data_IF_259879573368
#
_entry.id   IF_259879573368
#
_cell.length_a   1.000
_cell.length_b   1.000
_cell.length_c   1.000
_cell.angle_alpha   90.00
_cell.angle_beta   90.00
_cell.angle_gamma   90.00
#
_symmetry.space_group_name_H-M   'P 1'
#
loop_
_entity.id
_entity.type
_entity.pdbx_description
1 polymer ?
#
# COMPACT_ATOMS: atom_id res chain seq x y z
N UNK A 1 11.41 -36.37 15.48
CA UNK A 1 12.05 -36.21 14.58
C UNK A 1 10.20 -34.96 14.03
N UNK A 2 11.02 -33.57 13.04
CA UNK A 2 10.05 -33.18 12.85
C UNK A 2 8.84 -33.14 11.59
N UNK A 3 8.14 -32.79 12.03
CA UNK A 3 6.97 -33.06 10.73
C UNK A 3 7.15 -32.56 9.56
N UNK A 4 7.36 -32.93 8.72
CA UNK A 4 8.49 -32.48 7.13
C UNK A 4 6.87 -31.85 6.46
N UNK A 5 7.84 -30.77 6.33
CA UNK A 5 6.87 -29.73 5.51
C UNK A 5 6.70 -30.50 4.19
N UNK A 6 5.44 -30.84 4.26
CA UNK A 6 4.78 -31.12 2.85
C UNK A 6 3.72 -30.55 2.17
N UNK A 7 3.85 -29.23 2.23
CA UNK A 7 2.77 -28.60 1.97
C UNK A 7 3.18 -27.12 1.34
N UNK A 8 4.25 -26.56 0.81
CA UNK A 8 4.41 -25.54 -0.04
C UNK A 8 4.02 -25.37 -1.38
N UNK A 9 3.97 -26.40 -2.40
CA UNK A 9 3.68 -25.94 -3.79
C UNK A 9 1.80 -26.23 -3.37
N UNK A 10 1.16 -27.34 -2.98
CA UNK A 10 -0.29 -27.70 -2.81
C UNK A 10 -0.35 -26.77 -2.67
N UNK A 11 -0.37 -26.18 -0.83
CA UNK A 11 -1.42 -24.85 -0.35
C UNK A 11 -0.91 -23.88 -1.11
N UNK A 12 0.11 -23.25 -1.64
CA UNK A 12 0.51 -22.34 -2.45
C UNK A 12 -0.66 -22.37 -3.85
N UNK A 13 -0.64 -23.30 -4.77
CA UNK A 13 -1.35 -23.25 -5.53
C UNK A 13 -2.97 -23.09 -5.41
N UNK A 14 -3.81 -23.95 -3.76
CA UNK A 14 -4.97 -23.28 -3.38
C UNK A 14 -5.17 -21.91 -3.13
N UNK A 15 -3.72 -21.04 -2.50
CA UNK A 15 -4.07 -19.90 -1.80
C UNK A 15 -4.35 -19.23 -3.34
N UNK A 16 -3.36 -19.35 -4.30
CA UNK A 16 -3.65 -18.47 -5.90
C UNK A 16 -4.79 -19.21 -6.58
N UNK A 17 -5.15 -20.19 -6.19
CA UNK A 17 -6.77 -20.19 -6.62
C UNK A 17 -7.69 -19.07 -5.63
N UNK A 18 -7.33 -19.48 -4.57
CA UNK A 18 -8.53 -18.39 -3.48
C UNK A 18 -8.25 -16.76 -3.20
N UNK A 19 -6.55 -16.79 -4.21
CA UNK A 19 -7.00 -14.91 -4.14
C UNK A 19 -7.79 -14.30 -5.75
N UNK A 20 -7.65 -15.50 -6.89
CA UNK A 20 -7.98 -15.53 -8.26
C UNK A 20 -9.33 -15.34 -7.86
N UNK A 21 -10.21 -15.48 -7.16
CA UNK A 21 -11.71 -15.95 -7.76
C UNK A 21 -12.29 -14.30 -7.35
N UNK A 22 -13.95 -13.90 -7.62
CA UNK A 22 -14.52 -13.50 -7.52
C UNK A 22 -14.29 -12.68 -6.46
N UNK A 23 -14.38 -11.72 -5.98
CA UNK A 23 -14.55 -11.00 -4.30
C UNK A 23 -15.37 -11.49 -3.21
N UNK A 24 -16.77 -12.17 -4.16
CA UNK A 24 -17.78 -12.52 -3.11
C UNK A 24 -18.04 -13.81 -2.89
N UNK A 25 -17.19 -14.54 -3.72
CA UNK A 25 -16.76 -15.92 -3.64
C UNK A 25 -16.19 -16.65 -2.85
N UNK A 26 -14.74 -15.10 -2.52
CA UNK A 26 -13.30 -15.55 -1.26
C UNK A 26 -14.12 -15.87 -0.20
N UNK A 27 -15.02 -15.96 0.70
CA UNK A 27 -15.36 -16.33 1.94
C UNK A 27 -15.74 -17.88 1.79
N UNK A 28 -16.20 -17.92 0.89
CA UNK A 28 -17.21 -19.34 0.76
C UNK A 28 -15.64 -20.66 0.65
N UNK A 29 -15.09 -20.14 -0.43
CA UNK A 29 -14.11 -20.99 -0.87
C UNK A 29 -12.91 -21.02 0.05
N UNK A 30 -12.85 -19.83 1.12
CA UNK A 30 -11.66 -19.56 2.34
C UNK A 30 -12.39 -20.83 3.00
N UNK A 31 -13.63 -21.03 3.42
CA UNK A 31 -14.23 -22.14 4.50
C UNK A 31 -13.88 -23.50 4.07
N UNK A 32 -14.07 -23.74 2.66
CA UNK A 32 -13.93 -25.28 2.48
C UNK A 32 -12.77 -25.17 1.98
N UNK A 33 -11.84 -24.17 1.66
CA UNK A 33 -10.49 -24.99 1.74
C UNK A 33 -9.78 -25.03 3.31
N UNK A 34 -10.58 -24.30 3.90
CA UNK A 34 -9.47 -24.86 5.48
C UNK A 34 -10.62 -26.15 6.38
N UNK A 35 -11.65 -26.44 5.71
CA UNK A 35 -12.74 -27.49 5.99
C UNK A 35 -11.82 -29.07 5.14
N UNK A 36 -11.54 -28.82 4.01
CA UNK A 36 -10.76 -29.63 3.34
C UNK A 36 -9.35 -30.01 3.66
N UNK A 37 -8.58 -29.15 4.45
CA UNK A 37 -7.31 -29.46 5.49
C UNK A 37 -7.65 -29.80 6.35
N UNK A 38 -8.63 -29.55 7.09
CA UNK A 38 -8.56 -30.30 8.44
C UNK A 38 -8.98 -32.04 8.08
N UNK A 39 -9.42 -32.03 6.95
CA UNK A 39 -10.31 -33.72 6.77
C UNK A 39 -8.78 -34.06 6.11
N UNK A 40 -8.05 -33.32 5.21
CA UNK A 40 -6.43 -34.30 5.23
C UNK A 40 -5.67 -34.34 6.69
N UNK A 41 -6.16 -33.93 7.53
CA UNK A 41 -4.80 -33.87 8.40
C UNK A 41 -3.88 -32.82 8.96
N UNK A 42 -4.33 -31.64 7.75
CA UNK A 42 -3.37 -30.42 8.25
C UNK A 42 -3.96 -29.38 8.86
N UNK A 43 -4.24 -29.47 9.90
CA UNK A 43 -5.31 -28.47 10.93
C UNK A 43 -4.47 -27.28 11.15
N UNK A 44 -3.18 -27.58 11.64
CA UNK A 44 -2.21 -25.90 11.39
C UNK A 44 -2.20 -25.18 10.06
N UNK A 45 -2.33 -25.52 8.89
CA UNK A 45 -2.75 -25.07 7.50
C UNK A 45 -3.98 -24.68 7.56
N UNK A 46 -5.15 -25.68 7.56
CA UNK A 46 -6.16 -24.95 7.90
C UNK A 46 -7.00 -23.70 9.00
N UNK A 47 -6.02 -23.51 10.00
CA UNK A 47 -6.46 -22.30 10.85
C UNK A 47 -5.39 -21.24 10.05
N UNK A 48 -4.48 -21.45 9.52
CA UNK A 48 -3.79 -20.35 8.64
C UNK A 48 -4.59 -19.54 7.45
N UNK A 49 -5.51 -20.58 6.93
CA UNK A 49 -6.34 -20.59 5.73
C UNK A 49 -7.75 -19.58 6.20
N UNK A 50 -7.83 -20.25 7.41
CA UNK A 50 -9.31 -19.41 8.37
C UNK A 50 -9.11 -17.94 8.77
N UNK A 51 -7.34 -17.88 9.40
CA UNK A 51 -7.39 -16.06 9.89
C UNK A 51 -7.48 -15.05 8.55
N UNK A 52 -6.91 -15.93 7.10
CA UNK A 52 -7.06 -14.85 6.10
C UNK A 52 -8.40 -14.03 6.27
N UNK A 53 -7.90 -12.94 6.13
CA UNK A 53 -8.95 -11.89 5.80
C UNK A 53 -9.33 -11.97 4.23
N UNK A 54 -10.72 -11.13 4.33
CA UNK A 54 -11.28 -10.75 2.69
C UNK A 54 -10.56 -9.64 2.57
N UNK A 55 -9.84 -9.74 1.35
CA UNK A 55 -9.17 -8.15 0.75
C UNK A 55 -10.42 -7.26 0.40
N UNK A 56 -10.02 -6.16 0.21
CA UNK A 56 -11.01 -4.98 0.06
C UNK A 56 -10.85 -5.10 -1.59
N UNK A 57 -11.44 -4.24 -2.11
CA UNK A 57 -11.62 -4.20 -3.34
C UNK A 57 -10.67 -3.59 -4.02
N UNK A 58 -10.21 -2.57 -3.24
CA UNK A 58 -9.13 -2.43 -4.07
C UNK A 58 -7.69 -3.09 -3.85
N UNK A 59 -7.28 -3.71 -2.84
CA UNK A 59 -6.78 -4.70 -2.80
C UNK A 59 -6.82 -6.16 -4.07
N UNK A 60 -7.64 -6.62 -4.26
CA UNK A 60 -9.14 -7.93 -4.77
C UNK A 60 -8.03 -7.46 -6.16
N UNK A 61 -8.88 -5.55 -6.68
CA UNK A 61 -7.97 -5.38 -8.02
C UNK A 61 -6.47 -5.95 -8.44
N UNK A 62 -5.93 -5.23 -7.07
CA UNK A 62 -4.27 -5.54 -6.99
C UNK A 62 -3.97 -6.77 -7.33
N UNK A 63 -4.50 -7.37 -6.93
CA UNK A 63 -4.33 -9.13 -6.95
C UNK A 63 -4.60 -9.57 -8.16
N UNK A 64 -5.61 -9.38 -8.40
CA UNK A 64 -6.38 -9.75 -9.66
C UNK A 64 -5.80 -9.40 -11.25
N UNK A 65 -4.76 -8.07 -10.85
CA UNK A 65 -3.68 -7.24 -12.06
C UNK A 65 -2.28 -8.12 -11.76
N UNK A 66 -1.85 -8.21 -10.68
CA UNK A 66 -0.59 -9.36 -10.58
C UNK A 66 -0.98 -10.66 -11.49
N UNK A 67 -2.34 -11.22 -11.29
CA UNK A 67 -2.52 -12.63 -12.16
C UNK A 67 -2.75 -12.32 -13.67
N UNK A 68 -3.76 -11.16 -13.95
CA UNK A 68 -4.19 -11.27 -15.54
C UNK A 68 -2.79 -10.72 -16.48
N UNK A 69 -1.82 -9.53 -15.39
CA UNK A 69 -1.13 -8.61 -15.86
C UNK A 69 0.20 -8.74 -15.03
N UNK A 70 0.68 -10.03 -15.35
CA UNK A 70 1.89 -9.84 -14.39
C UNK A 70 3.28 -9.10 -15.10
N UNK A 71 3.63 -9.38 -16.46
CA UNK A 71 4.37 -8.69 -16.61
C UNK A 71 4.45 -7.21 -16.78
N UNK A 72 3.26 -6.39 -16.59
CA UNK A 72 2.64 -5.36 -16.04
C UNK A 72 3.18 -4.91 -14.74
N UNK A 73 2.99 -5.72 -13.91
CA UNK A 73 3.40 -5.61 -12.32
C UNK A 73 4.83 -6.21 -12.10
N UNK A 74 5.18 -6.54 -12.91
CA UNK A 74 7.09 -6.92 -12.78
C UNK A 74 7.77 -5.88 -13.27
N UNK A 75 7.19 -5.48 -14.11
CA UNK A 75 7.60 -3.93 -14.71
C UNK A 75 8.10 -2.77 -13.65
N UNK A 76 6.65 -2.47 -13.15
CA UNK A 76 6.48 -1.94 -11.62
C UNK A 76 6.96 -2.17 -10.75
N UNK A 77 7.57 -3.32 -10.04
CA UNK A 77 8.13 -3.59 -9.23
C UNK A 77 9.59 -3.13 -9.38
N UNK A 78 10.03 -3.92 -10.61
CA UNK A 78 11.10 -3.25 -11.37
C UNK A 78 11.86 -1.58 -11.40
N UNK A 79 11.06 -1.14 -11.76
CA UNK A 79 11.02 0.30 -11.55
C UNK A 79 11.13 1.09 -10.42
N UNK A 80 10.30 0.24 -9.39
CA UNK A 80 10.10 0.61 -8.17
C UNK A 80 12.00 0.55 -7.50
N UNK A 81 12.13 -0.37 -7.80
CA UNK A 81 13.49 -0.69 -6.91
C UNK A 81 14.74 -0.27 -7.83
N UNK A 82 14.46 0.34 -9.08
CA UNK A 82 15.32 1.00 -9.55
C UNK A 82 15.43 2.28 -9.30
N UNK A 83 14.12 3.32 -8.46
CA UNK A 83 13.73 4.13 -8.56
C UNK A 83 14.53 4.45 -6.86
N UNK A 84 14.40 3.04 -6.13
CA UNK A 84 15.09 3.59 -4.81
C UNK A 84 16.63 3.05 -4.99
N UNK A 85 17.49 2.51 -5.43
CA UNK A 85 18.36 2.32 -5.89
C UNK A 85 18.91 3.82 -6.35
N UNK A 86 18.55 4.34 -7.60
CA UNK A 86 18.92 5.51 -7.66
C UNK A 86 18.85 6.51 -6.48
N UNK A 87 17.63 6.63 -5.85
CA UNK A 87 17.62 6.93 -4.14
C UNK A 87 18.58 7.15 -3.39
N UNK A 88 19.03 6.05 -3.54
CA UNK A 88 20.26 5.36 -2.39
C UNK A 88 21.32 6.04 -3.18
N UNK A 89 21.65 6.26 -4.31
CA UNK A 89 22.65 6.72 -4.68
C UNK A 89 22.75 8.29 -4.61
N UNK A 90 21.95 8.76 -5.10
CA UNK A 90 21.49 10.02 -4.79
C UNK A 90 22.42 10.84 -3.93
N UNK A 91 22.05 9.91 -2.64
CA UNK A 91 21.94 10.90 -1.55
C UNK A 91 23.43 10.61 -0.98
N UNK A 92 24.02 9.89 -1.68
CA UNK A 92 25.85 9.53 -1.72
C UNK A 92 26.58 10.78 -2.74
N UNK A 93 25.68 11.64 -3.43
CA UNK A 93 26.26 12.40 -3.96
C UNK A 93 26.44 12.17 -5.68
N UNK A 94 25.94 11.34 -6.05
CA UNK A 94 25.61 10.59 -7.44
C UNK A 94 24.88 10.44 -7.98
N UNK A 95 24.07 10.57 -8.98
CA UNK A 95 23.35 10.06 -10.25
C UNK A 95 21.45 10.92 -9.58
N UNK A 96 21.96 11.84 -10.19
CA UNK A 96 20.59 12.91 -9.93
C UNK A 96 20.14 12.62 -11.05
N UNK A 97 20.34 12.72 -12.54
CA UNK A 97 20.03 11.97 -13.25
C UNK A 97 19.15 10.99 -13.53
N UNK A 98 19.94 10.08 -12.77
CA UNK A 98 19.35 8.78 -12.84
C UNK A 98 18.22 8.36 -12.45
N UNK A 99 17.53 9.77 -10.76
CA UNK A 99 16.46 9.66 -10.04
C UNK A 99 15.47 10.25 -11.17
N UNK A 100 15.63 10.96 -12.08
CA UNK A 100 14.83 11.94 -12.52
C UNK A 100 14.20 10.40 -13.95
N UNK A 101 15.11 9.88 -14.02
CA UNK A 101 14.91 8.97 -15.63
C UNK A 101 13.69 8.02 -14.80
N UNK A 102 14.46 6.90 -13.13
CA UNK A 102 13.83 5.95 -12.79
C UNK A 102 12.35 6.38 -12.29
N UNK A 103 12.18 7.74 -11.44
CA UNK A 103 11.24 8.71 -11.11
C UNK A 103 10.08 8.65 -12.24
N UNK A 104 10.40 8.64 -14.03
CA UNK A 104 9.85 8.84 -14.97
C UNK A 104 8.91 7.42 -15.76
N UNK A 105 10.12 6.63 -15.22
CA UNK A 105 9.91 4.89 -15.43
C UNK A 105 8.54 4.54 -14.39
N UNK A 106 8.90 4.76 -13.38
CA UNK A 106 7.83 4.37 -12.19
C UNK A 106 6.72 4.65 -12.55
N UNK A 107 6.76 6.11 -12.58
CA UNK A 107 5.14 7.16 -13.19
C UNK A 107 4.84 5.90 -14.16
N UNK A 108 5.70 5.87 -15.26
CA UNK A 108 4.50 5.20 -16.81
C UNK A 108 3.83 4.04 -16.11
N UNK A 109 5.13 3.20 -15.96
CA UNK A 109 4.36 2.00 -15.29
C UNK A 109 2.96 1.87 -14.48
N UNK A 110 3.31 2.38 -13.48
CA UNK A 110 2.37 2.97 -12.85
C UNK A 110 0.74 3.42 -13.52
N UNK A 111 0.84 4.37 -14.38
CA UNK A 111 -0.03 4.92 -15.02
C UNK A 111 -0.70 3.88 -15.58
N UNK A 112 0.06 3.11 -16.44
CA UNK A 112 0.01 1.95 -17.21
C UNK A 112 -1.25 1.08 -16.37
N UNK A 113 -0.49 0.22 -15.17
CA UNK A 113 -1.36 -0.65 -14.03
C UNK A 113 -2.40 -0.31 -13.25
N UNK A 114 -2.73 1.41 -13.42
CA UNK A 114 -3.98 1.73 -13.25
C UNK A 114 -4.67 2.16 -14.33
N UNK A 115 -4.47 2.17 -15.46
CA UNK A 115 -5.35 1.92 -15.98
C UNK A 115 -6.11 0.69 -16.67
N UNK A 116 -5.40 -0.40 -16.67
CA UNK A 116 -5.70 -1.79 -16.15
C UNK A 116 -6.37 -1.86 -15.30
N UNK A 117 -6.48 -1.44 -14.03
CA UNK A 117 -7.55 -1.44 -12.84
C UNK A 117 -8.96 -0.64 -12.95
N UNK A 118 -8.60 -0.29 -13.62
CA UNK A 118 -9.69 0.89 -14.16
C UNK A 118 -10.82 0.20 -15.42
N UNK A 119 -10.17 -0.65 -16.35
CA UNK A 119 -10.27 -1.80 -17.14
C UNK A 119 -11.39 -3.00 -16.58
N UNK A 120 -10.60 -3.57 -15.32
CA UNK A 120 -10.83 -4.40 -14.58
C UNK A 120 -12.50 -4.27 -13.63
N UNK A 121 -11.82 -3.10 -13.25
CA UNK A 121 -13.36 -2.53 -12.15
C UNK A 121 -14.61 -2.73 -13.15
N UNK A 122 -14.30 -2.17 -14.21
CA UNK A 122 -15.86 -1.74 -15.54
C UNK A 122 -16.13 -3.09 -15.48
N UNK A 123 -15.20 -3.88 -16.05
CA UNK A 123 -16.01 -5.42 -16.20
C UNK A 123 -16.54 -5.94 -15.37
N UNK A 124 -16.17 -5.83 -14.39
CA UNK A 124 -16.59 -6.38 -13.26
C UNK A 124 -17.99 -5.83 -12.00
N UNK A 125 -18.40 -4.58 -13.41
CA UNK A 125 -19.38 -3.72 -12.97
C UNK A 125 -19.50 -2.97 -11.35
N UNK A 126 -18.20 -2.58 -11.00
CA UNK A 126 -17.44 -1.77 -10.16
C UNK A 126 -17.18 -0.60 -9.73
N UNK A 127 -17.36 0.27 -9.42
CA UNK A 127 -17.57 1.36 -9.94
C UNK A 127 -15.60 1.87 -9.88
N UNK A 128 -15.35 2.39 -10.97
CA UNK A 128 -13.83 2.65 -11.45
C UNK A 128 -13.68 4.45 -10.90
N UNK A 129 -14.40 5.04 -9.58
CA UNK A 129 -14.20 5.98 -9.30
C UNK A 129 -12.49 6.80 -8.89
N UNK A 130 -11.97 8.12 -8.85
CA UNK A 130 -11.06 8.48 -8.79
C UNK A 130 -10.73 8.38 -7.89
N UNK A 131 -10.86 8.37 -6.48
CA UNK A 131 -11.02 7.79 -5.19
C UNK A 131 -10.46 6.53 -5.11
N UNK A 132 -10.96 5.33 -5.99
CA UNK A 132 -10.60 3.97 -5.63
C UNK A 132 -9.50 3.53 -6.44
N UNK A 133 -9.16 4.33 -7.94
CA UNK A 133 -7.86 3.96 -8.49
C UNK A 133 -6.70 5.12 -8.02
N UNK A 134 -7.05 6.54 -7.09
CA UNK A 134 -5.97 6.46 -6.55
C UNK A 134 -5.64 5.49 -5.09
N UNK A 135 -6.43 4.81 -4.44
CA UNK A 135 -5.85 4.23 -3.75
C UNK A 135 -5.67 2.55 -4.19
N UNK A 136 -5.56 2.19 -5.25
CA UNK A 136 -4.56 1.40 -6.42
C UNK A 136 -3.89 1.57 -5.83
N UNK A 137 -3.51 2.79 -7.00
CA UNK A 137 -1.86 3.30 -7.33
C UNK A 137 -1.35 3.60 -5.94
N UNK A 138 -2.03 3.86 -4.77
CA UNK A 138 -0.89 4.21 -3.69
C UNK A 138 -0.42 3.12 -3.20
N UNK A 139 -1.27 1.77 -3.31
CA UNK A 139 -0.91 0.39 -2.90
C UNK A 139 -0.06 -0.20 -3.76
N UNK A 140 -0.09 0.36 -5.20
CA UNK A 140 1.08 -0.67 -6.06
C UNK A 140 2.20 0.28 -5.55
N UNK A 141 2.01 1.70 -5.40
CA UNK A 141 3.35 2.30 -5.42
C UNK A 141 4.31 1.62 -4.05
N UNK A 142 3.17 1.62 -2.94
CA UNK A 142 3.59 1.57 -1.82
C UNK A 142 4.51 -0.09 -1.65
N UNK A 143 3.48 -1.20 -2.36
CA UNK A 143 4.17 -2.49 -2.16
C UNK A 143 5.06 -2.70 -3.28
N UNK A 144 5.29 -2.04 -4.24
CA UNK A 144 6.57 -1.88 -5.53
C UNK A 144 8.20 -1.37 -4.97
N UNK A 145 7.89 -0.93 -3.60
CA UNK A 145 8.81 0.06 -2.93
C UNK A 145 9.35 -1.23 -1.52
N UNK A 146 8.42 -2.15 -1.04
CA UNK A 146 8.71 -2.84 0.18
C UNK A 146 9.40 -4.22 -0.53
N UNK A 147 10.05 -4.41 -0.26
CA UNK A 147 10.88 -6.06 -0.78
C UNK A 147 9.80 -7.08 -0.38
N UNK A 148 8.88 -7.08 0.96
CA UNK A 148 8.08 -8.00 1.72
C UNK A 148 6.82 -8.13 0.88
N UNK A 149 6.45 -7.20 0.36
CA UNK A 149 5.49 -6.18 -0.34
C UNK A 149 5.42 -7.37 -1.83
N UNK A 150 6.07 -6.69 -2.09
CA UNK A 150 6.75 -6.81 -3.73
C UNK A 150 6.57 -8.15 -3.91
N UNK A 151 6.79 -8.80 -2.83
CA UNK A 151 6.48 -10.50 -3.45
C UNK A 151 5.81 -11.08 -3.46
N UNK A 152 4.56 -10.21 -2.77
CA UNK A 152 2.98 -10.66 -1.97
C UNK A 152 2.77 -10.04 -3.34
N UNK A 153 2.72 -8.99 -3.81
CA UNK A 153 2.23 -8.23 -4.84
C UNK A 153 2.09 -8.98 -6.10
N UNK A 154 3.64 -9.76 -6.58
CA UNK A 154 3.92 -10.53 -7.95
C UNK A 154 3.18 -11.81 -7.61
N UNK A 155 3.18 -12.44 -6.21
CA UNK A 155 2.25 -13.36 -6.02
C UNK A 155 0.94 -13.27 -6.60
N UNK A 156 0.36 -12.37 -5.77
CA UNK A 156 -1.11 -11.56 -6.27
C UNK A 156 -1.63 -12.02 -5.15
N UNK A 157 -1.49 -12.02 -4.08
CA UNK A 157 -1.50 -12.25 -2.28
C UNK A 157 -1.84 -11.49 -1.33
N UNK A 158 -1.65 -9.90 -1.54
CA UNK A 158 -1.69 -8.98 -0.89
C UNK A 158 -2.95 -9.62 0.01
N UNK A 159 -3.01 -9.03 1.32
CA UNK A 159 -4.13 -8.97 2.70
C UNK A 159 -4.76 -8.21 2.69
N UNK A 160 -3.80 -7.11 2.75
CA UNK A 160 -4.05 -5.70 3.09
C UNK A 160 -3.69 -4.35 2.44
N UNK A 161 -4.20 -3.23 2.11
CA UNK A 161 -3.67 -2.02 1.56
C UNK A 161 -2.06 -1.83 2.19
N UNK A 162 -1.38 -1.66 1.38
CA UNK A 162 0.40 -1.49 1.94
C UNK A 162 0.52 -0.16 1.89
N UNK A 163 0.31 0.51 3.26
CA UNK A 163 0.98 2.22 3.33
C UNK A 163 2.25 2.07 3.25
N UNK A 164 2.95 3.28 2.57
CA UNK A 164 4.49 3.80 2.20
C UNK A 164 4.70 3.77 3.40
N UNK A 165 6.15 3.47 3.70
CA UNK A 165 6.75 3.14 5.13
C UNK A 165 7.63 4.40 5.50
N UNK A 166 7.48 5.52 4.00
CA UNK A 166 7.90 6.63 4.69
C UNK A 166 7.67 7.79 5.87
N UNK A 167 6.46 7.31 6.97
CA UNK A 167 6.04 7.80 7.72
C UNK A 167 5.78 6.91 8.81
N UNK A 168 6.50 5.26 8.91
CA UNK A 168 6.50 4.28 9.57
C UNK A 168 7.76 4.97 11.05
N UNK A 169 8.90 5.28 10.58
CA UNK A 169 9.79 5.32 11.53
C UNK A 169 8.87 6.24 12.94
N UNK A 170 8.14 7.57 12.32
CA UNK A 170 7.52 7.82 13.20
C UNK A 170 6.21 7.22 13.80
N UNK A 171 5.68 6.35 13.38
CA UNK A 171 4.87 5.08 14.18
C UNK A 171 4.99 4.36 15.04
N UNK A 172 6.49 4.02 14.57
CA UNK A 172 7.47 3.11 15.89
C UNK A 172 7.39 3.70 17.11
N UNK A 173 6.80 5.11 17.31
CA UNK A 173 6.98 5.58 18.62
C UNK A 173 5.45 5.36 19.30
N UNK A 174 4.68 4.54 18.69
CA UNK A 174 3.74 3.75 19.75
C UNK A 174 3.67 2.57 20.13
N UNK A 175 3.03 2.38 21.25
CA UNK A 175 3.58 1.14 22.15
C UNK A 175 2.01 0.14 20.96
N UNK A 176 2.62 -1.42 20.84
CA UNK A 176 1.77 -1.76 20.54
C UNK A 176 0.71 -2.64 21.37
N UNK A 177 -0.90 -2.43 21.00
CA UNK A 177 -1.84 -2.96 21.69
C UNK A 177 -1.28 -4.40 22.62
N UNK A 178 -1.71 -4.52 23.60
CA UNK A 178 -1.20 -5.71 24.28
C UNK A 178 -2.83 -6.75 23.67
N UNK A 179 -2.07 -8.41 23.70
CA UNK A 179 -3.17 -9.35 23.13
C UNK A 179 -3.21 -10.22 24.15
N UNK A 180 -4.24 -10.47 24.95
CA UNK A 180 -4.50 -10.87 25.85
C UNK A 180 -5.22 -11.85 25.26
N UNK A 181 -4.64 -13.26 24.79
CA UNK A 181 -5.31 -14.59 24.97
C UNK A 181 -6.09 -14.67 26.35
N UNK A 182 -7.46 -15.46 25.89
CA UNK A 182 -7.82 -16.20 26.60
C UNK A 182 -9.07 -17.24 26.07
N UNK A 183 -9.10 -18.46 26.17
CA UNK A 183 -9.92 -19.71 25.26
C UNK A 183 -11.42 -19.71 25.74
N UNK A 184 -12.25 -20.08 25.45
CA UNK A 184 -13.38 -20.35 26.78
C UNK A 184 -15.06 -20.11 25.40
N UNK A 185 -15.58 -21.15 25.17
CA UNK A 185 -16.43 -21.54 24.27
C UNK A 185 -17.59 -20.88 25.24
N UNK A 186 -18.95 -19.83 24.56
CA UNK A 186 -20.17 -20.13 24.83
C UNK A 186 -20.92 -19.12 24.10
N UNK A 187 -22.09 -19.23 23.42
CA UNK A 187 -23.47 -18.51 22.99
C UNK A 187 -23.23 -17.19 22.79
N UNK A 188 -23.54 -17.11 21.37
CA UNK A 188 -24.08 -15.77 20.87
C UNK A 188 -25.27 -15.17 21.76
N UNK A 189 -25.07 -14.40 22.09
CA UNK A 189 -26.39 -13.36 22.19
C UNK A 189 -25.83 -11.64 22.24
N UNK A 190 -26.70 -11.14 21.45
CA UNK A 190 -27.06 -9.80 20.79
C UNK A 190 -26.70 -8.85 22.18
N UNK A 191 -25.27 -8.33 22.47
CA UNK A 191 -24.85 -7.48 23.70
C UNK A 191 -25.31 -6.19 23.11
N UNK A 192 -26.01 -5.47 23.36
CA UNK A 192 -26.12 -4.16 22.85
C UNK A 192 -24.40 -3.44 23.18
N UNK A 193 -24.23 -2.13 22.96
CA UNK A 193 -22.63 -1.51 23.52
C UNK A 193 -22.84 -1.43 24.71
N UNK A 194 -21.81 -1.75 25.88
CA UNK A 194 -21.66 -1.24 27.07
C UNK A 194 -21.43 0.22 26.90
N UNK A 195 -21.71 0.87 27.95
CA UNK A 195 -21.74 2.46 27.90
C UNK A 195 -20.23 2.60 28.08
N UNK A 196 -19.52 1.51 28.54
CA UNK A 196 -18.00 1.66 28.75
C UNK A 196 -17.19 1.83 27.32
N UNK A 197 -18.06 1.17 26.83
CA UNK A 197 -16.86 0.97 25.12
C UNK A 197 -17.90 2.05 24.52
N UNK A 198 -18.93 2.96 24.67
CA UNK A 198 -19.00 4.15 23.54
C UNK A 198 -18.06 4.99 24.57
N UNK A 199 -18.15 5.40 25.88
CA UNK A 199 -16.85 6.40 26.17
C UNK A 199 -15.48 6.10 25.87
N UNK A 200 -15.08 5.04 25.31
CA UNK A 200 -13.71 4.75 25.10
C UNK A 200 -13.62 5.27 23.56
N UNK A 201 -15.10 5.27 22.95
CA UNK A 201 -14.72 5.46 21.46
C UNK A 201 -14.39 6.86 21.54
N UNK A 202 -15.42 7.61 22.11
CA UNK A 202 -15.66 8.81 22.48
C UNK A 202 -14.13 9.78 22.50
N UNK A 203 -13.69 9.28 23.57
CA UNK A 203 -12.26 9.75 23.84
C UNK A 203 -10.95 9.41 23.06
N UNK A 204 -11.80 8.08 22.03
CA UNK A 204 -10.42 7.90 21.18
C UNK A 204 -11.11 8.81 20.05
N UNK A 205 -12.27 9.09 19.47
CA UNK A 205 -12.82 10.55 18.66
C UNK A 205 -12.00 12.12 18.52
N UNK A 206 -12.43 12.15 19.75
CA UNK A 206 -11.54 13.20 20.57
C UNK A 206 -10.09 13.49 20.09
N UNK A 207 -9.26 12.64 20.41
CA UNK A 207 -7.81 12.45 20.31
C UNK A 207 -7.15 12.50 18.80
N UNK A 208 -8.47 11.25 18.43
CA UNK A 208 -7.83 11.37 16.45
C UNK A 208 -8.28 13.02 16.17
N UNK A 209 -9.60 13.63 16.77
CA UNK A 209 -9.64 15.19 15.94
C UNK A 209 -8.68 15.91 16.23
N UNK A 210 -7.97 15.92 17.61
CA UNK A 210 -7.34 17.21 17.89
C UNK A 210 -5.97 16.88 16.69
N UNK A 211 -5.79 15.89 17.17
CA UNK A 211 -4.51 15.43 16.48
C UNK A 211 -4.64 15.47 14.44
N UNK A 212 -5.51 15.15 13.94
CA UNK A 212 -5.68 16.13 12.64
C UNK A 212 -5.95 17.29 12.87
N UNK A 213 -6.51 18.17 13.39
CA UNK A 213 -6.33 19.47 13.58
C UNK A 213 -4.64 19.57 13.79
N UNK A 214 -3.92 19.01 14.55
CA UNK A 214 -2.43 19.37 14.86
C UNK A 214 -1.84 19.47 13.76
N UNK A 215 -1.99 18.31 12.81
CA UNK A 215 -1.14 17.64 12.01
C UNK A 215 -1.73 18.55 10.71
N UNK A 216 -2.90 19.25 10.23
CA UNK A 216 -3.35 20.37 9.48
C UNK A 216 -2.87 21.32 9.62
N UNK A 217 -2.52 21.92 10.69
CA UNK A 217 -2.24 23.16 10.91
C UNK A 217 -0.62 23.17 10.66
N UNK A 218 0.17 22.10 11.08
CA UNK A 218 1.50 21.57 10.22
C UNK A 218 2.04 21.79 9.00
N UNK A 219 0.69 20.97 7.98
CA UNK A 219 0.32 21.20 6.76
C UNK A 219 0.46 22.43 5.98
N UNK A 220 -0.22 23.31 6.31
CA UNK A 220 -0.21 25.26 6.32
C UNK A 220 0.88 25.50 6.67
N UNK A 221 1.67 25.62 7.66
CA UNK A 221 2.74 26.22 7.67
C UNK A 221 3.88 25.62 7.18
N UNK A 222 4.17 24.30 6.60
CA UNK A 222 5.18 23.75 5.60
C UNK A 222 5.05 23.99 4.36
N UNK A 223 3.53 24.55 4.05
CA UNK A 223 3.27 25.21 1.94
C UNK A 223 3.90 26.42 2.67
N UNK A 224 3.05 27.41 3.78
CA UNK A 224 3.70 28.24 3.52
C UNK A 224 5.33 28.63 3.28
N UNK A 225 6.39 27.82 4.35
CA UNK A 225 7.63 27.77 4.14
C UNK A 225 7.75 27.83 2.62
N UNK A 226 7.10 26.60 2.06
CA UNK A 226 7.50 26.21 0.72
C UNK A 226 7.14 27.25 -0.17
N UNK A 227 6.03 28.24 0.05
CA UNK A 227 5.53 29.03 -1.03
C UNK A 227 6.80 30.18 -0.95
N UNK A 228 6.89 30.89 -0.21
CA UNK A 228 7.98 31.62 0.46
C UNK A 228 9.52 30.95 -0.06
N UNK A 229 9.68 29.78 0.02
CA UNK A 229 11.69 29.65 -0.71
C UNK A 229 11.01 29.46 -2.03
N UNK A 230 9.84 29.23 -2.80
CA UNK A 230 9.35 29.49 -4.39
C UNK A 230 9.37 31.02 -4.73
N UNK A 231 9.13 31.50 -4.06
CA UNK A 231 9.39 32.85 -4.18
C UNK A 231 11.06 33.34 -4.50
N UNK A 232 11.26 33.08 -3.21
CA UNK A 232 12.90 33.78 -2.91
C UNK A 232 13.44 32.75 -4.09
N UNK A 233 13.59 31.96 -4.59
CA UNK A 233 14.07 31.23 -6.42
C UNK A 233 13.62 32.17 -7.35
N UNK A 234 12.11 32.28 -7.17
CA UNK A 234 12.02 33.01 -8.57
C UNK A 234 12.48 34.51 -8.50
N UNK A 235 12.80 35.28 -7.49
CA UNK A 235 13.28 36.29 -7.64
C UNK A 235 15.30 36.29 -7.40
N UNK A 236 15.40 35.34 -7.27
CA UNK A 236 17.09 34.80 -7.47
C UNK A 236 17.08 34.58 -9.46
N UNK A 237 16.05 33.67 -9.66
CA UNK A 237 16.26 33.22 -11.10
C UNK A 237 15.63 34.47 -12.20
N UNK A 238 15.00 35.64 -11.67
CA UNK A 238 14.74 36.85 -12.47
C UNK A 238 15.66 37.99 -11.94
N UNK A 239 16.71 38.20 -10.71
CA UNK A 239 17.93 38.60 -10.83
C UNK A 239 19.14 38.27 -11.79
N UNK A 240 19.10 36.77 -11.74
CA UNK A 240 20.10 36.54 -12.95
C UNK A 240 20.19 36.71 -14.43
N UNK A 241 18.87 36.68 -14.55
CA UNK A 241 18.63 36.60 -15.97
C UNK A 241 18.45 38.61 -16.73
N UNK A 242 18.21 39.78 -16.03
CA UNK A 242 18.83 40.89 -15.59
C UNK A 242 20.14 41.15 -15.81
N UNK A 243 21.17 40.41 -14.92
CA UNK A 243 22.65 40.63 -14.53
C UNK A 243 23.23 39.69 -15.92
N UNK A 244 22.18 38.92 -16.50
CA UNK A 244 23.01 38.32 -18.04
C UNK A 244 22.96 39.09 -19.14
N UNK A 245 21.18 39.89 -18.81
CA UNK A 245 21.12 41.16 -19.95
C UNK A 245 21.91 41.95 -20.11
N UNK A 246 22.27 42.58 -18.88
CA UNK A 246 23.40 43.45 -18.45
C UNK A 246 24.59 43.38 -18.90
N UNK A 247 24.77 42.18 -18.85
CA UNK A 247 26.60 41.63 -19.12
C UNK A 247 26.53 41.54 -21.02
N UNK A 248 25.64 40.79 -21.72
CA UNK A 248 25.76 40.79 -23.00
C UNK A 248 25.56 42.66 -23.48
N UNK A 249 24.85 43.43 -22.67
CA UNK A 249 24.50 44.75 -23.25
C UNK A 249 25.85 45.65 -23.54
N UNK A 250 26.63 44.89 -22.55
CA UNK A 250 27.94 45.80 -22.11
C UNK A 250 28.86 44.95 -22.49
N UNK A 251 28.94 43.78 -23.28
CA UNK A 251 29.73 42.96 -24.13
C UNK A 251 29.42 43.48 -26.35
N UNK A 252 28.60 44.30 -26.31
CA UNK A 252 28.13 44.66 -27.45
C UNK A 252 28.50 45.97 -28.20
#
# INVERSE_FOLDING_TARGET
MTPRLAVVPELDEELDRLYGLPLDEFTAVRNELATRLRKAGQADAAERVRTLRKPGVAVWTVNQLARRHPGEIDELVENGRQLRDAQAKALRGTGADAVREATAAERASLRRVTRLAEELLNGEGRPATAAMLERIASTLRAAAVDPDAAALLEAGRLPDEVESSGFAALAAMAPPPSATRRGGAKKREERKPNAAQIRKLETRLAKLEARASDLAERAERAEAVAAEARERAQQAHAEREAAARELRDAKR
#
